data_IF_572908503940
#
_entry.id   IF_572908503940
#
_cell.length_a   1.000
_cell.length_b   1.000
_cell.length_c   1.000
_cell.angle_alpha   90.00
_cell.angle_beta   90.00
_cell.angle_gamma   90.00
#
_symmetry.space_group_name_H-M   'P 1'
#
loop_
_entity.id
_entity.type
_entity.pdbx_description
1 polymer ?
#
# COMPACT_ATOMS: atom_id res chain seq x y z
N UNK A 1 21.12 -32.61 -8.60
CA UNK A 1 19.90 -32.85 -8.79
C UNK A 1 18.88 -33.18 -7.65
N UNK A 2 18.34 -32.52 -7.20
CA UNK A 2 17.27 -33.34 -6.35
C UNK A 2 16.37 -33.38 -7.35
N UNK A 3 15.90 -34.64 -7.68
CA UNK A 3 14.62 -35.32 -8.54
C UNK A 3 13.47 -35.26 -8.17
N UNK A 4 12.60 -34.02 -8.14
CA UNK A 4 11.13 -34.54 -7.38
C UNK A 4 10.53 -35.41 -8.39
N UNK A 5 9.78 -36.25 -8.19
CA UNK A 5 9.39 -37.18 -9.16
C UNK A 5 8.23 -36.27 -9.38
N UNK A 6 8.19 -36.67 -11.19
CA UNK A 6 6.74 -35.65 -11.66
C UNK A 6 5.62 -35.49 -10.49
N UNK A 7 4.84 -37.01 -10.11
CA UNK A 7 3.94 -37.38 -9.55
C UNK A 7 4.05 -36.43 -8.14
N UNK A 8 4.68 -36.08 -7.70
CA UNK A 8 4.45 -35.70 -6.00
C UNK A 8 4.77 -34.43 -6.42
N UNK A 9 4.78 -32.99 -7.59
CA UNK A 9 5.47 -32.20 -7.67
C UNK A 9 3.77 -31.97 -8.61
N UNK A 10 2.87 -32.68 -8.97
CA UNK A 10 1.57 -32.27 -9.45
C UNK A 10 0.79 -32.60 -8.39
N UNK A 11 1.07 -33.56 -7.47
CA UNK A 11 0.01 -33.82 -6.28
C UNK A 11 0.68 -32.62 -5.20
N UNK A 12 1.52 -31.82 -5.14
CA UNK A 12 1.68 -30.61 -4.22
C UNK A 12 1.24 -29.88 -4.34
N UNK A 13 1.08 -29.31 -6.18
CA UNK A 13 0.05 -28.34 -7.03
C UNK A 13 -1.16 -28.21 -6.72
N UNK A 14 -1.80 -29.37 -6.80
CA UNK A 14 -3.07 -29.52 -6.64
C UNK A 14 -3.99 -29.57 -5.64
N UNK A 15 -2.48 -29.87 -4.28
CA UNK A 15 -2.83 -29.48 -2.89
C UNK A 15 -3.09 -28.11 -2.16
N UNK A 16 -1.92 -27.51 -2.66
CA UNK A 16 -1.53 -26.23 -2.07
C UNK A 16 -2.04 -25.08 -3.05
N UNK A 17 -1.83 -25.33 -4.14
CA UNK A 17 -2.07 -24.30 -5.21
C UNK A 17 -0.94 -23.65 -5.88
N UNK A 18 -0.96 -22.94 -6.82
CA UNK A 18 0.24 -22.41 -7.49
C UNK A 18 1.10 -21.45 -6.42
N UNK A 19 0.68 -20.36 -5.59
CA UNK A 19 1.74 -19.23 -5.40
C UNK A 19 2.08 -20.24 -4.10
N UNK A 20 1.99 -21.12 -3.24
CA UNK A 20 2.41 -21.98 -1.75
C UNK A 20 3.70 -22.74 -2.54
N UNK A 21 3.16 -23.53 -3.98
CA UNK A 21 4.03 -24.50 -4.76
C UNK A 21 5.31 -23.90 -4.93
N UNK A 22 5.06 -22.65 -5.33
CA UNK A 22 6.40 -22.01 -5.76
C UNK A 22 7.20 -21.28 -4.84
N UNK A 23 6.48 -21.17 -3.88
CA UNK A 23 7.09 -20.94 -2.43
C UNK A 23 8.17 -21.76 -1.97
N UNK A 24 7.48 -22.89 -2.44
CA UNK A 24 8.15 -24.42 -1.51
C UNK A 24 10.16 -24.66 -2.79
N UNK A 25 9.14 -24.60 -3.84
CA UNK A 25 10.42 -24.65 -4.94
C UNK A 25 11.34 -23.85 -4.96
N UNK A 26 11.14 -22.46 -4.71
CA UNK A 26 11.70 -21.31 -4.33
C UNK A 26 12.77 -21.58 -3.37
N UNK A 27 12.63 -22.28 -1.82
CA UNK A 27 13.14 -22.07 -0.56
C UNK A 27 14.02 -23.59 -1.10
N UNK A 28 13.64 -24.60 -1.66
CA UNK A 28 14.43 -25.76 -1.99
C UNK A 28 15.95 -25.22 -2.95
N UNK A 29 15.33 -24.19 -3.79
CA UNK A 29 16.45 -23.77 -4.75
C UNK A 29 17.26 -22.82 -4.04
N UNK A 30 17.06 -21.90 -2.95
CA UNK A 30 17.56 -20.59 -2.47
C UNK A 30 18.20 -21.57 -1.66
N UNK A 31 17.56 -22.64 -0.66
CA UNK A 31 18.86 -23.18 0.33
C UNK A 31 19.82 -23.70 -0.10
N UNK A 32 20.44 -23.72 -1.60
CA UNK A 32 21.79 -24.26 -1.90
C UNK A 32 22.86 -22.73 -2.27
N UNK A 33 22.07 -21.48 -2.27
CA UNK A 33 22.82 -20.61 -2.45
C UNK A 33 23.04 -19.76 -0.86
N UNK A 34 23.65 -18.88 -0.96
CA UNK A 34 24.28 -17.91 0.01
C UNK A 34 23.18 -16.89 0.13
N UNK A 35 23.02 -16.46 1.44
CA UNK A 35 21.99 -15.65 2.01
C UNK A 35 22.05 -14.66 0.76
N UNK A 36 22.80 -13.78 0.62
CA UNK A 36 22.84 -12.57 -0.31
C UNK A 36 22.30 -12.47 -1.91
N UNK A 37 22.47 -14.43 -2.11
CA UNK A 37 22.52 -14.80 -3.27
C UNK A 37 21.03 -14.94 -3.48
N UNK A 38 19.95 -14.96 -2.27
CA UNK A 38 18.44 -15.36 -3.01
C UNK A 38 18.07 -14.51 -3.18
N UNK A 39 17.22 -14.95 -4.71
CA UNK A 39 16.41 -14.42 -5.52
C UNK A 39 14.96 -14.67 -5.44
N UNK A 40 14.11 -14.03 -5.40
CA UNK A 40 12.65 -14.01 -4.65
C UNK A 40 11.31 -13.34 -6.52
N UNK A 41 10.34 -14.19 -6.66
CA UNK A 41 9.91 -13.51 -7.80
C UNK A 41 8.88 -12.16 -7.33
N UNK A 42 8.37 -11.41 -7.94
CA UNK A 42 7.61 -10.60 -7.46
C UNK A 42 6.36 -11.04 -6.78
N UNK A 43 5.37 -11.72 -7.63
CA UNK A 43 4.16 -12.80 -6.87
C UNK A 43 4.62 -13.24 -5.37
N UNK A 44 5.72 -13.67 -5.23
CA UNK A 44 5.98 -14.21 -4.23
C UNK A 44 6.44 -13.04 -3.15
N UNK A 45 6.77 -11.96 -3.40
CA UNK A 45 7.20 -10.48 -2.98
C UNK A 45 5.96 -10.06 -2.17
N UNK A 46 4.92 -9.66 -3.26
CA UNK A 46 3.47 -9.36 -3.69
C UNK A 46 2.78 -10.60 -2.10
N UNK A 47 2.75 -11.35 -1.74
CA UNK A 47 2.23 -12.73 -1.16
C UNK A 47 2.50 -12.47 0.16
N UNK A 48 4.18 -12.01 0.40
CA UNK A 48 5.07 -11.82 1.43
C UNK A 48 4.71 -10.64 2.17
N UNK A 49 4.11 -9.58 1.40
CA UNK A 49 3.83 -8.25 2.03
C UNK A 49 2.21 -8.19 2.37
N UNK A 50 1.64 -9.16 2.19
CA UNK A 50 -0.28 -9.13 2.25
C UNK A 50 -0.01 -9.99 3.85
N UNK A 51 0.83 -11.18 3.66
CA UNK A 51 1.12 -11.74 4.98
C UNK A 51 1.42 -10.82 5.82
N UNK A 52 2.55 -9.86 6.03
CA UNK A 52 3.22 -8.74 7.05
C UNK A 52 2.24 -7.90 7.28
N UNK A 53 1.11 -7.51 6.54
CA UNK A 53 0.36 -6.13 6.51
C UNK A 53 -0.64 -6.89 7.20
N UNK A 54 -1.07 -8.02 7.42
CA UNK A 54 -2.27 -8.58 7.85
C UNK A 54 -1.75 -9.10 9.25
N UNK A 55 -0.45 -9.67 8.77
CA UNK A 55 -0.21 -10.50 10.51
C UNK A 55 1.54 -9.90 10.80
N UNK A 56 1.27 -9.02 12.11
CA UNK A 56 3.03 -7.95 11.85
C UNK A 56 3.58 -8.98 12.71
N UNK A 57 2.96 -9.99 13.80
CA UNK A 57 3.88 -10.70 14.51
C UNK A 57 4.33 -12.09 13.55
N UNK A 58 4.11 -12.14 12.25
CA UNK A 58 4.38 -13.61 11.01
C UNK A 58 6.15 -12.42 11.04
N UNK A 59 6.42 -11.06 10.82
CA UNK A 59 7.98 -10.79 10.47
C UNK A 59 8.83 -11.30 11.59
N UNK A 60 8.41 -11.81 12.75
CA UNK A 60 9.00 -12.59 13.87
C UNK A 60 9.92 -13.80 13.73
N UNK A 61 8.56 -14.46 12.92
CA UNK A 61 8.72 -15.94 12.43
C UNK A 61 9.59 -16.37 11.45
N UNK A 62 9.56 -14.99 10.73
CA UNK A 62 10.33 -15.05 9.17
C UNK A 62 11.92 -14.60 9.80
N UNK A 63 12.21 -13.64 10.94
CA UNK A 63 13.54 -13.01 10.50
C UNK A 63 13.93 -14.50 11.58
N UNK A 64 13.14 -15.46 12.32
CA UNK A 64 14.01 -16.69 12.84
C UNK A 64 14.42 -17.73 12.17
N UNK A 65 13.41 -17.97 10.60
CA UNK A 65 14.14 -18.52 9.70
C UNK A 65 14.55 -18.34 8.36
N UNK A 66 15.80 -16.97 8.63
CA UNK A 66 16.79 -16.22 7.63
C UNK A 66 16.16 -16.43 5.95
N UNK A 67 14.37 -15.63 6.65
CA UNK A 67 13.68 -15.69 5.34
C UNK A 67 13.91 -14.39 4.71
N UNK A 68 13.11 -14.39 3.66
CA UNK A 68 13.41 -13.50 2.18
C UNK A 68 12.84 -11.98 2.72
N UNK A 69 12.22 -11.91 3.91
CA UNK A 69 11.27 -10.86 4.45
C UNK A 69 12.35 -10.08 5.65
N UNK A 70 13.40 -9.77 5.68
CA UNK A 70 14.04 -8.98 6.75
C UNK A 70 13.22 -7.81 6.84
N UNK A 71 13.05 -6.87 7.79
CA UNK A 71 12.22 -5.79 8.19
C UNK A 71 13.12 -4.78 6.86
N UNK A 72 13.79 -4.55 6.58
CA UNK A 72 14.66 -3.51 5.83
C UNK A 72 13.82 -4.00 4.16
N UNK A 73 13.98 -5.56 3.56
CA UNK A 73 13.29 -5.80 2.61
C UNK A 73 11.72 -5.18 2.26
N UNK A 74 10.98 -5.58 3.26
CA UNK A 74 9.46 -5.27 3.35
C UNK A 74 9.28 -4.00 3.24
N UNK A 75 10.18 -2.88 4.20
CA UNK A 75 10.47 -0.93 4.17
C UNK A 75 10.61 -1.19 2.81
N UNK A 76 11.52 -1.50 1.82
CA UNK A 76 11.78 -1.22 0.73
C UNK A 76 11.50 -1.40 -0.34
N UNK A 77 10.09 -2.75 -0.36
CA UNK A 77 9.11 -3.10 -1.37
C UNK A 77 7.98 -1.75 -0.83
N UNK A 78 7.41 -1.92 0.59
CA UNK A 78 6.53 -0.73 1.28
C UNK A 78 6.60 0.91 0.41
N UNK A 79 8.15 0.92 0.71
CA UNK A 79 8.66 2.31 0.28
C UNK A 79 9.13 2.87 -1.61
N UNK A 80 8.52 1.74 -2.04
CA UNK A 80 8.30 2.16 -4.08
C UNK A 80 7.22 2.76 -4.00
N UNK A 81 5.94 2.31 -3.26
CA UNK A 81 4.57 3.00 -3.27
C UNK A 81 4.85 3.78 -3.21
N UNK A 82 3.34 4.65 -4.14
CA UNK A 82 3.46 6.38 -4.11
C UNK A 82 2.47 6.64 -3.14
N UNK A 83 2.29 6.83 -1.70
CA UNK A 83 1.34 7.68 -0.85
C UNK A 83 1.54 8.47 -0.37
N UNK A 84 1.64 9.90 -1.52
CA UNK A 84 1.80 11.20 -1.07
C UNK A 84 0.49 11.31 -0.38
N UNK A 85 0.52 12.98 -0.27
CA UNK A 85 -0.45 13.60 0.44
C UNK A 85 -0.94 14.33 -0.76
N UNK A 86 -2.20 14.23 -1.28
CA UNK A 86 -3.20 14.11 -2.56
C UNK A 86 -3.96 13.54 -3.09
N UNK A 87 -3.84 13.50 -4.42
CA UNK A 87 -4.98 12.49 -5.18
C UNK A 87 -4.07 11.52 -5.11
N UNK A 88 -4.92 9.82 -4.62
CA UNK A 88 -4.16 9.09 -5.48
C UNK A 88 -4.03 8.08 -6.36
N UNK A 89 -3.37 8.82 -7.65
CA UNK A 89 -3.70 8.76 -8.81
C UNK A 89 -3.98 6.63 -9.15
N UNK A 90 -3.16 5.80 -8.34
CA UNK A 90 -3.15 4.65 -8.23
C UNK A 90 -5.19 4.12 -7.97
N UNK A 91 -5.44 4.98 -6.75
CA UNK A 91 -7.11 4.56 -6.61
C UNK A 91 -7.27 4.93 -7.75
N UNK A 92 -7.51 6.28 -8.16
CA UNK A 92 -8.29 7.07 -9.30
C UNK A 92 -8.23 5.61 -10.41
N UNK A 93 -6.75 5.09 -10.92
CA UNK A 93 -6.70 4.24 -11.91
C UNK A 93 -7.58 3.09 -11.53
N UNK A 94 -7.54 2.86 -10.24
CA UNK A 94 -8.70 1.26 -9.79
C UNK A 94 -9.57 1.56 -9.98
N UNK A 95 -10.84 2.35 -9.27
CA UNK A 95 -11.74 3.10 -9.62
C UNK A 95 -12.37 3.21 -11.24
N UNK A 96 -11.27 3.58 -12.32
CA UNK A 96 -11.69 3.70 -13.04
C UNK A 96 -11.93 2.55 -13.78
N UNK A 97 -10.29 1.63 -13.71
CA UNK A 97 -11.02 0.35 -13.96
C UNK A 97 -12.15 -0.54 -13.93
N UNK A 98 -12.42 -0.37 -12.46
CA UNK A 98 -14.01 -0.99 -12.23
C UNK A 98 -15.51 -0.42 -12.99
N UNK A 99 -14.64 1.14 -13.18
CA UNK A 99 -16.29 1.82 -14.12
C UNK A 99 -16.11 1.10 -15.36
N UNK A 100 -14.89 0.50 -16.08
CA UNK A 100 -14.65 0.55 -17.19
C UNK A 100 -15.50 -1.17 -17.42
N UNK A 101 -15.15 -1.87 -16.48
CA UNK A 101 -16.10 -2.96 -16.46
C UNK A 101 -17.77 -3.19 -16.47
N UNK A 102 -17.68 -2.26 -15.36
CA UNK A 102 -19.68 -2.02 -15.51
C UNK A 102 -20.48 -1.56 -16.75
N UNK A 103 -21.52 -2.20 -17.10
CA UNK A 103 -22.13 -1.61 -18.05
C UNK A 103 -23.56 -0.45 -17.61
N UNK A 104 -23.54 -0.34 -15.94
CA UNK A 104 -24.11 0.65 -15.33
C UNK A 104 -23.46 1.57 -14.53
N UNK A 105 -24.30 2.74 -14.37
CA UNK A 105 -23.61 3.86 -13.55
C UNK A 105 -23.06 2.86 -12.17
N UNK A 106 -21.49 3.49 -11.60
CA UNK A 106 -21.19 3.42 -10.27
C UNK A 106 -22.12 4.46 -9.20
N UNK A 107 -23.02 3.56 -8.31
CA UNK A 107 -23.58 4.35 -7.44
C UNK A 107 -22.34 4.72 -6.18
N UNK A 108 -22.10 5.38 -5.32
CA UNK A 108 -20.77 5.63 -4.82
C UNK A 108 -21.88 6.94 -3.55
N UNK A 109 -21.16 6.71 -2.36
CA UNK A 109 -20.93 7.50 -1.33
C UNK A 109 -19.31 8.29 -1.37
N UNK A 110 -19.28 9.26 -1.14
CA UNK A 110 -17.94 9.96 -0.80
C UNK A 110 -18.10 10.16 0.33
N UNK A 111 -17.36 9.33 1.17
CA UNK A 111 -17.14 10.04 3.12
C UNK A 111 -15.96 10.89 3.12
N UNK A 112 -15.94 12.08 3.99
CA UNK A 112 -14.87 13.21 4.32
C UNK A 112 -15.13 12.84 6.01
N UNK A 113 -13.57 12.35 6.26
CA UNK A 113 -13.62 12.39 7.91
C UNK A 113 -12.45 12.99 7.86
N UNK A 114 -11.86 13.79 9.14
CA UNK A 114 -10.41 13.92 9.76
C UNK A 114 -9.93 13.76 10.70
N UNK A 115 -8.94 13.04 10.94
CA UNK A 115 -8.37 12.34 12.23
C UNK A 115 -6.96 13.53 12.68
N UNK A 116 -7.05 13.43 14.14
CA UNK A 116 -6.44 14.22 14.54
C UNK A 116 -5.12 13.64 14.46
N UNK A 117 -3.44 14.59 14.15
CA UNK A 117 -2.26 13.76 13.93
C UNK A 117 -1.48 14.91 15.25
N UNK A 118 -0.40 14.16 15.61
CA UNK A 118 0.96 15.16 15.93
C UNK A 118 1.62 16.39 15.63
N UNK A 119 1.15 17.39 15.51
CA UNK A 119 1.92 18.31 15.37
C UNK A 119 3.49 18.05 15.44
N UNK A 120 4.62 17.71 13.69
CA UNK A 120 5.32 17.25 14.50
C UNK A 120 6.33 17.70 12.88
N UNK A 121 7.27 17.96 12.63
CA UNK A 121 7.98 18.18 11.36
C UNK A 121 8.96 16.94 11.35
N UNK A 122 9.06 16.28 10.36
CA UNK A 122 10.58 14.93 10.22
C UNK A 122 10.83 14.99 9.03
N UNK A 123 12.08 15.07 9.04
CA UNK A 123 12.96 15.06 7.79
C UNK A 123 12.98 13.79 6.79
N UNK A 124 12.56 13.59 5.90
CA UNK A 124 12.18 12.33 5.02
C UNK A 124 13.88 12.50 4.21
N UNK A 125 14.32 11.74 4.81
CA UNK A 125 15.91 11.31 3.30
C UNK A 125 15.33 10.99 2.45
N UNK A 126 14.25 9.91 2.13
CA UNK A 126 14.24 9.65 1.01
C UNK A 126 14.34 10.78 -0.48
N UNK A 127 13.41 12.08 0.22
CA UNK A 127 13.01 12.98 -0.57
C UNK A 127 13.82 14.06 -0.15
N UNK A 128 14.33 13.76 0.30
CA UNK A 128 15.05 15.21 1.05
C UNK A 128 14.47 16.37 1.19
N UNK A 129 13.27 16.36 1.83
CA UNK A 129 11.83 17.43 2.44
C UNK A 129 11.30 17.50 3.72
N UNK A 130 11.48 18.09 4.49
CA UNK A 130 10.91 18.43 5.55
C UNK A 130 8.97 17.81 5.27
N UNK A 131 8.52 16.94 5.97
CA UNK A 131 7.49 16.42 6.06
C UNK A 131 6.33 16.71 7.34
N UNK A 132 5.05 16.88 6.94
CA UNK A 132 4.17 17.62 8.51
C UNK A 132 3.62 19.00 8.54
N UNK A 133 4.01 19.71 7.31
CA UNK A 133 3.48 21.10 7.23
C UNK A 133 2.01 20.88 6.16
N UNK A 134 1.06 21.74 6.18
CA UNK A 134 -0.11 22.06 5.76
C UNK A 134 0.30 21.57 4.41
N UNK A 135 -0.76 20.47 3.23
CA UNK A 135 -0.50 20.28 2.34
C UNK A 135 -1.85 20.33 1.67
N UNK A 136 -2.25 21.29 1.04
CA UNK A 136 -3.63 21.53 0.28
C UNK A 136 -3.79 21.76 -1.36
N UNK A 137 -3.21 20.84 -1.62
CA UNK A 137 -2.56 21.04 -3.35
C UNK A 137 -2.33 22.56 -4.30
N UNK A 138 -1.77 23.63 -3.54
CA UNK A 138 -1.58 24.48 -4.01
C UNK A 138 -2.42 25.42 -3.61
N UNK A 139 -3.75 25.15 -2.30
CA UNK A 139 -4.99 26.14 -2.81
C UNK A 139 -4.48 27.28 -1.60
N UNK A 140 -3.76 27.24 -0.55
CA UNK A 140 -3.48 27.97 0.44
C UNK A 140 -1.85 28.39 -0.11
N UNK A 141 -1.75 28.64 -1.39
CA UNK A 141 -0.44 29.73 -1.26
C UNK A 141 -0.64 31.21 -0.91
N UNK A 142 0.10 31.33 0.11
CA UNK A 142 -0.07 32.38 0.73
C UNK A 142 0.11 32.70 2.27
N UNK A 143 0.07 31.60 3.25
CA UNK A 143 0.10 31.87 4.83
C UNK A 143 1.90 31.63 4.71
N UNK A 144 2.17 31.60 5.77
CA UNK A 144 3.65 30.81 6.42
C UNK A 144 3.54 29.16 6.38
N UNK A 145 4.01 28.58 6.30
CA UNK A 145 4.09 27.34 6.37
C UNK A 145 3.34 26.77 7.96
N UNK A 146 2.47 26.31 7.64
CA UNK A 146 2.03 25.67 9.74
C UNK A 146 1.99 24.47 9.53
N UNK A 147 1.92 24.00 10.36
CA UNK A 147 2.48 22.73 11.01
C UNK A 147 1.09 21.47 11.06
N UNK A 148 0.90 20.77 10.36
CA UNK A 148 0.04 19.74 10.59
C UNK A 148 -0.88 19.44 11.37
N UNK A 149 -2.30 19.93 11.84
CA UNK A 149 -2.56 19.02 13.21
C UNK A 149 -3.94 18.04 13.04
N UNK A 150 -4.09 17.83 11.46
CA UNK A 150 -5.32 16.67 11.26
C UNK A 150 -4.82 16.38 9.46
N UNK A 151 -4.94 14.84 9.43
CA UNK A 151 -4.96 14.12 8.20
C UNK A 151 -6.50 14.14 7.89
N UNK A 152 -6.82 14.47 6.60
CA UNK A 152 -8.44 14.74 5.92
C UNK A 152 -8.16 13.78 5.05
N UNK A 153 -9.25 12.80 4.92
CA UNK A 153 -8.91 11.90 4.07
C UNK A 153 -10.81 11.70 3.80
N UNK A 154 -10.47 11.13 2.04
CA UNK A 154 -11.41 11.29 1.22
C UNK A 154 -11.26 9.70 1.15
N UNK A 155 -12.49 8.76 1.32
CA UNK A 155 -12.94 7.51 0.99
C UNK A 155 -14.53 7.41 0.49
N UNK A 156 -14.20 6.91 -0.59
CA UNK A 156 -15.15 6.68 -1.72
C UNK A 156 -15.39 4.78 -1.35
N UNK A 157 -17.36 5.09 -1.18
CA UNK A 157 -17.39 3.86 -0.58
C UNK A 157 -18.18 3.56 -1.86
N UNK A 158 -18.45 2.54 -2.06
CA UNK A 158 -19.79 1.91 -3.54
C UNK A 158 -20.87 1.39 -2.53
N UNK A 159 -22.22 1.85 -3.25
CA UNK A 159 -23.51 1.28 -2.79
C UNK A 159 -24.00 0.27 -3.83
N UNK A 160 -23.35 0.17 -4.79
CA UNK A 160 -23.86 -1.02 -5.62
C UNK A 160 -22.88 -1.73 -5.77
N UNK A 161 -21.94 -1.55 -5.25
CA UNK A 161 -20.72 -2.92 -4.94
C UNK A 161 -19.92 -2.86 -3.81
N UNK A 162 -19.34 -3.83 -2.60
CA UNK A 162 -18.46 -4.33 -1.42
C UNK A 162 -17.38 -3.46 -1.41
N UNK A 163 -16.67 -2.71 -2.26
CA UNK A 163 -15.61 -2.01 -2.07
C UNK A 163 -15.82 -0.32 -1.15
N UNK A 164 -14.74 -0.21 -0.28
CA UNK A 164 -14.23 1.21 -0.16
C UNK A 164 -12.74 1.40 -0.80
N UNK A 165 -12.50 2.45 -1.04
CA UNK A 165 -11.39 2.63 -1.53
C UNK A 165 -10.74 4.27 -0.72
N UNK A 166 -9.90 4.33 -0.16
CA UNK A 166 -9.41 5.96 0.12
C UNK A 166 -8.59 6.66 -1.10
N UNK A 167 -9.70 7.64 -1.86
CA UNK A 167 -8.71 8.49 -3.18
C UNK A 167 -7.97 9.38 -2.77
N UNK A 168 -7.69 9.93 -1.61
CA UNK A 168 -7.30 11.23 -1.46
C UNK A 168 -7.18 11.14 0.27
N UNK A 169 -5.83 12.20 0.25
CA UNK A 169 -5.88 12.37 2.08
C UNK A 169 -4.98 14.00 1.64
N UNK A 170 -4.97 14.94 2.79
CA UNK A 170 -4.55 16.08 2.79
C UNK A 170 -4.06 16.26 4.49
N UNK A 171 -2.85 17.16 4.77
CA UNK A 171 -2.50 17.54 5.78
C UNK A 171 -2.92 18.42 6.28
N UNK A 172 -3.86 19.09 6.72
CA UNK A 172 -4.40 19.99 7.22
C UNK A 172 -4.26 20.43 8.81
N UNK A 173 -4.36 21.68 9.13
CA UNK A 173 -4.55 22.69 10.13
C UNK A 173 -5.61 23.17 11.20
N UNK A 174 -6.38 22.47 10.90
CA UNK A 174 -7.94 22.53 11.12
C UNK A 174 -8.74 23.81 9.78
N UNK A 175 -9.72 22.49 9.00
CA UNK A 175 -10.33 22.38 7.96
C UNK A 175 -11.14 23.81 7.60
N UNK A 176 -10.62 24.41 7.07
CA UNK A 176 -11.52 25.65 6.11
C UNK A 176 -12.67 25.43 4.98
N UNK A 177 -14.16 25.61 5.64
CA UNK A 177 -14.81 25.18 4.67
C UNK A 177 -14.49 25.49 3.07
N UNK A 178 -14.31 26.60 3.05
CA UNK A 178 -14.10 27.10 1.19
C UNK A 178 -13.13 26.12 0.98
N UNK A 179 -11.73 25.77 1.75
CA UNK A 179 -11.02 24.78 1.29
C UNK A 179 -11.38 23.34 0.29
N UNK A 180 -12.66 22.82 1.96
CA UNK A 180 -12.84 21.93 2.04
C UNK A 180 -14.00 21.63 0.15
N UNK A 181 -14.36 22.66 -0.64
CA UNK A 181 -15.52 22.81 -1.34
C UNK A 181 -14.96 22.94 -2.48
N UNK A 182 -13.23 23.72 -2.33
CA UNK A 182 -12.83 23.86 -3.36
C UNK A 182 -12.01 22.33 -3.70
N UNK A 183 -11.69 21.18 -2.65
CA UNK A 183 -11.45 19.75 -2.94
C UNK A 183 -12.32 19.23 -2.67
N UNK A 184 -13.50 19.19 -2.95
CA UNK A 184 -14.46 18.13 -3.61
C UNK A 184 -14.67 18.60 -5.14
N UNK A 185 -14.82 19.94 -5.20
CA UNK A 185 -14.98 20.09 -6.45
C UNK A 185 -13.72 19.26 -7.42
N UNK A 186 -12.23 19.09 -6.84
CA UNK A 186 -11.54 18.53 -7.65
C UNK A 186 -11.18 16.74 -7.66
N UNK A 187 -12.68 16.76 -6.74
CA UNK A 187 -12.98 15.05 -6.46
C UNK A 187 -13.35 14.39 -7.88
#
# INVERSE_FOLDING_TARGET
>A
MCDMSSDTSDLLKDTFGEVPFDILVHQVQNNKRRPKGRRYTASMKEFALDFVLLFPTFLQLLKKENEPSTSSHVENMVSTANCFPGFLDEAHAYIKSIAEQQETALDCALIIDSMSIRKQILWDKSRSKYAGYVECAGIVEGSEPSVASEALVFLLVSMSMKFKVPIAYFFVDKINSAVLSQLIMSV
#
